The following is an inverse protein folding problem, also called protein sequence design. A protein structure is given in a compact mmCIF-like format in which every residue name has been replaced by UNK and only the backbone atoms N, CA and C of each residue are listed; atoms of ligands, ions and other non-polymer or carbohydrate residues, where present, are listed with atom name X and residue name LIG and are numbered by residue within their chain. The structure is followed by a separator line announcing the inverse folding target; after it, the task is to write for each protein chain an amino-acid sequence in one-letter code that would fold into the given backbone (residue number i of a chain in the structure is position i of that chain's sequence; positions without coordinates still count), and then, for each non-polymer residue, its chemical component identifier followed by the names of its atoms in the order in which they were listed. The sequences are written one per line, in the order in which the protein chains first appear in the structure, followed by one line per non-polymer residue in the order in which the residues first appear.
data_IF_988363054312
#
_entry.id   IF_988363054312
#
_cell.length_a   1.000
_cell.length_b   1.000
_cell.length_c   1.000
_cell.angle_alpha   90.00
_cell.angle_beta   90.00
_cell.angle_gamma   90.00
#
_symmetry.space_group_name_H-M   'P 1'
#
loop_
_entity.id
_entity.type
_entity.pdbx_description
1 polymer ?
#
# COMPACT_ATOMS: atom_id res chain seq x y z
N UNK A 1 5.34 11.93 4.14
CA UNK A 1 5.97 10.73 3.73
C UNK A 1 6.93 10.23 5.97
N UNK A 2 7.14 9.14 5.61
CA UNK A 2 7.53 8.60 6.73
C UNK A 2 8.86 8.15 6.81
N UNK A 3 9.11 8.00 8.30
CA UNK A 3 10.68 7.07 8.59
C UNK A 3 10.18 6.04 9.06
N UNK A 4 11.00 4.66 8.96
CA UNK A 4 10.57 3.64 9.15
C UNK A 4 11.41 3.25 10.81
N UNK A 5 10.41 2.54 11.76
CA UNK A 5 11.87 2.70 13.18
C UNK A 5 12.51 2.32 13.46
N UNK A 6 12.60 0.83 12.69
CA UNK A 6 13.92 -0.34 13.17
C UNK A 6 14.82 0.25 12.14
N UNK A 7 14.38 0.86 10.84
CA UNK A 7 15.64 0.81 10.42
C UNK A 7 16.10 2.35 9.69
N UNK A 8 15.55 3.62 10.30
CA UNK A 8 15.98 4.68 10.26
C UNK A 8 15.77 5.68 8.44
N UNK A 9 15.50 4.57 7.75
CA UNK A 9 14.90 4.96 6.15
C UNK A 9 13.68 5.36 5.94
N UNK A 10 13.70 6.55 5.21
CA UNK A 10 12.37 7.13 4.21
C UNK A 10 11.91 6.23 4.17
N UNK A 11 10.11 6.22 3.53
CA UNK A 11 9.58 5.93 3.14
C UNK A 11 8.22 6.45 2.35
N UNK A 12 7.71 6.25 1.25
CA UNK A 12 6.83 6.97 0.39
C UNK A 12 5.64 6.11 0.99
N UNK A 13 4.61 6.68 1.87
CA UNK A 13 3.29 6.69 2.64
C UNK A 13 2.12 7.30 2.22
N UNK A 14 1.71 6.22 0.85
CA UNK A 14 0.59 6.70 0.08
C UNK A 14 0.29 5.08 -0.61
N UNK A 15 -0.90 5.13 -0.93
CA UNK A 15 -1.53 4.70 -1.61
C UNK A 15 -2.61 4.60 -2.70
N UNK A 16 -2.76 3.56 -3.75
CA UNK A 16 -4.23 4.18 -4.52
C UNK A 16 -5.41 4.93 -4.24
N UNK A 17 -5.59 4.50 -2.74
CA UNK A 17 -7.19 5.20 -2.19
C UNK A 17 -6.46 6.67 -1.59
N UNK A 18 -5.53 6.95 -1.94
CA UNK A 18 -5.67 8.39 -1.72
C UNK A 18 -5.75 9.20 -3.27
N UNK A 19 -6.62 10.52 -2.15
CA UNK A 19 -7.30 11.56 -3.03
C UNK A 19 -7.04 13.04 -3.43
N UNK A 20 -6.34 12.97 -2.47
CA UNK A 20 -6.34 14.58 -1.96
C UNK A 20 -4.60 14.61 -1.15
N UNK A 21 -4.34 15.92 -1.35
CA UNK A 21 -3.26 16.62 -0.25
C UNK A 21 -3.86 17.88 0.48
N UNK A 22 -3.34 17.62 1.74
CA UNK A 22 -3.79 18.62 3.08
C UNK A 22 -3.24 20.09 2.00
N UNK A 23 -4.07 21.24 2.00
CA UNK A 23 -3.24 22.52 1.62
C UNK A 23 -2.85 22.54 0.22
N UNK A 24 -3.57 21.33 -1.17
CA UNK A 24 -3.46 21.49 -1.89
C UNK A 24 -4.61 21.43 -2.72
N UNK A 25 -4.75 22.30 -3.88
CA UNK A 25 -6.27 22.03 -4.72
C UNK A 25 -5.86 20.72 -5.45
N UNK A 26 -7.22 20.35 -5.24
CA UNK A 26 -7.87 18.31 -5.90
C UNK A 26 -7.17 17.94 -6.94
N UNK A 27 -7.43 18.59 -8.18
CA UNK A 27 -6.76 18.39 -9.07
C UNK A 27 -5.16 18.56 -9.62
N UNK A 28 -4.41 19.29 -8.51
CA UNK A 28 -3.05 19.35 -8.83
C UNK A 28 -2.71 18.28 -7.20
N UNK A 29 -3.46 18.16 -6.33
CA UNK A 29 -3.08 17.17 -5.14
C UNK A 29 -3.79 15.28 -6.45
N UNK A 30 -4.70 15.30 -6.96
CA UNK A 30 -4.51 13.95 -8.09
C UNK A 30 -3.25 13.75 -8.65
N UNK A 31 -2.47 15.13 -9.31
CA UNK A 31 -1.71 14.81 -10.33
C UNK A 31 -0.33 14.39 -9.56
N UNK A 32 -0.30 15.12 -8.18
CA UNK A 32 0.86 14.66 -7.97
C UNK A 32 1.16 13.58 -7.12
N UNK A 33 -0.30 12.66 -6.53
CA UNK A 33 -0.35 11.53 -6.18
C UNK A 33 0.15 10.37 -7.26
N UNK A 34 -0.85 10.85 -8.62
CA UNK A 34 -0.36 9.89 -9.83
C UNK A 34 0.90 9.84 -10.08
N UNK A 35 2.06 10.88 -10.02
CA UNK A 35 3.16 11.18 -10.11
C UNK A 35 4.05 10.27 -9.25
N UNK A 36 3.69 10.24 -7.73
CA UNK A 36 4.12 9.71 -6.94
C UNK A 36 4.14 8.44 -7.11
N UNK A 37 2.96 8.04 -7.12
CA UNK A 37 2.46 6.31 -7.61
C UNK A 37 3.17 5.87 -9.02
N UNK A 38 3.37 6.52 -9.73
CA UNK A 38 4.31 5.93 -10.91
C UNK A 38 5.95 5.95 -10.74
N UNK A 39 6.17 7.27 -10.07
CA UNK A 39 7.57 6.76 -9.91
C UNK A 39 7.97 5.48 -8.88
N UNK A 40 7.33 5.24 -7.84
CA UNK A 40 7.17 4.25 -7.10
C UNK A 40 7.40 2.96 -7.51
N UNK A 41 6.87 2.73 -8.88
CA UNK A 41 6.05 1.69 -9.26
C UNK A 41 7.01 1.60 -10.42
N UNK A 42 8.30 2.15 -10.34
CA UNK A 42 9.35 1.93 -11.75
C UNK A 42 10.29 1.01 -11.05
N UNK A 43 10.77 0.54 -12.35
CA UNK A 43 12.32 -0.75 -12.09
C UNK A 43 13.60 0.48 -11.35
N UNK A 44 14.71 -0.22 -10.66
CA UNK A 44 14.32 -1.55 -10.59
C UNK A 44 13.83 -1.46 -8.99
N UNK A 45 13.03 -0.99 -8.59
CA UNK A 45 12.42 -1.27 -7.34
C UNK A 45 10.93 -2.27 -7.31
N UNK A 46 10.76 -2.43 -8.31
CA UNK A 46 9.52 -3.62 -8.87
C UNK A 46 9.57 -4.98 -8.62
N UNK A 47 8.76 -5.79 -7.73
CA UNK A 47 9.50 -7.48 -7.74
C UNK A 47 8.13 -8.12 -8.50
N UNK A 48 8.35 -9.17 -8.64
CA UNK A 48 6.97 -10.01 -9.65
C UNK A 48 6.97 -11.86 -8.64
N UNK A 49 6.50 -11.97 -7.98
CA UNK A 49 6.23 -13.32 -7.92
C UNK A 49 5.82 -13.89 -8.67
N UNK A 50 6.10 -15.65 -9.40
CA UNK A 50 5.17 -16.13 -9.87
C UNK A 50 5.28 -17.32 -8.36
N UNK A 51 3.86 -17.45 -8.05
CA UNK A 51 3.51 -18.50 -7.09
C UNK A 51 3.50 -19.53 -7.73
N UNK A 52 3.88 -20.71 -6.76
CA UNK A 52 3.76 -22.37 -6.78
C UNK A 52 3.46 -22.77 -5.21
N UNK A 53 2.95 -24.01 -5.24
CA UNK A 53 2.25 -24.24 -4.35
C UNK A 53 3.80 -24.95 -3.39
N UNK A 54 3.45 -24.13 -1.95
CA UNK A 54 3.94 -24.10 -0.86
C UNK A 54 4.95 -22.93 -0.77
N UNK A 55 4.87 -21.90 -2.02
CA UNK A 55 5.64 -20.73 -1.71
C UNK A 55 4.85 -19.55 -0.66
N UNK A 56 5.75 -19.16 0.49
CA UNK A 56 5.76 -18.13 1.38
C UNK A 56 6.62 -17.20 0.96
N UNK A 57 5.28 -16.08 0.47
CA UNK A 57 6.15 -14.61 0.69
C UNK A 57 5.63 -13.90 1.65
N UNK A 58 6.73 -13.35 2.49
CA UNK A 58 6.65 -12.45 3.47
C UNK A 58 7.06 -11.03 3.16
N UNK A 59 6.90 -9.89 3.58
CA UNK A 59 7.16 -8.40 3.24
C UNK A 59 7.21 -7.15 4.70
N UNK A 60 7.58 -6.64 4.79
CA UNK A 60 7.45 -5.61 5.67
C UNK A 60 6.48 -4.23 4.82
N UNK A 61 5.43 -4.03 5.36
CA UNK A 61 4.42 -3.26 4.83
C UNK A 61 4.40 -2.19 5.35
N UNK A 62 5.04 -1.25 5.87
CA UNK A 62 6.13 -0.06 6.40
C UNK A 62 6.58 1.00 5.44
N UNK A 63 7.58 0.09 3.71
CA UNK A 63 7.75 0.45 2.66
C UNK A 63 7.74 -0.13 1.54
N UNK A 64 6.53 -0.77 1.32
CA UNK A 64 6.03 -1.33 0.28
C UNK A 64 4.30 -1.16 -0.03
N UNK A 65 4.73 -0.84 -1.57
CA UNK A 65 2.87 -0.58 -1.99
C UNK A 65 2.42 -2.21 -2.51
N UNK A 66 1.21 -2.70 -2.78
CA UNK A 66 0.94 -3.63 -3.47
C UNK A 66 -0.19 -3.79 -4.22
N UNK A 67 -0.77 -5.08 -5.34
CA UNK A 67 -1.61 -5.09 -5.88
C UNK A 67 -1.33 -6.45 -6.48
N UNK A 68 -2.82 -7.18 -6.59
CA UNK A 68 -2.97 -8.36 -7.17
C UNK A 68 -2.66 -8.68 -9.22
N UNK A 69 -1.74 -9.32 -9.66
CA UNK A 69 -1.84 -9.12 -10.81
C UNK A 69 -3.02 -10.12 -11.44
N UNK A 70 -3.59 -9.58 -12.84
CA UNK A 70 -4.45 -10.55 -13.31
C UNK A 70 -4.49 -12.08 -13.27
N UNK A 71 -5.43 -12.80 -13.05
CA UNK A 71 -5.05 -14.27 -13.12
C UNK A 71 -6.40 -15.15 -13.82
N UNK A 72 -6.13 -16.30 -14.25
CA UNK A 72 -7.80 -16.44 -14.64
C UNK A 72 -8.64 -16.44 -14.03
N UNK A 73 -9.93 -16.09 -14.19
CA UNK A 73 -10.86 -16.04 -13.01
C UNK A 73 -11.47 -17.06 -12.58
N UNK A 74 -11.62 -18.51 -13.98
CA UNK A 74 -11.91 -19.35 -13.91
C UNK A 74 -11.28 -20.46 -13.02
N UNK A 75 -10.00 -20.03 -12.64
CA UNK A 75 -9.14 -21.01 -11.85
C UNK A 75 -9.56 -20.36 -10.24
N UNK A 76 -9.36 -21.57 -9.43
CA UNK A 76 -9.86 -21.63 -7.66
C UNK A 76 -8.51 -20.72 -7.03
N UNK A 77 -8.19 -19.33 -6.99
CA UNK A 77 -7.11 -19.53 -6.41
C UNK A 77 -7.28 -19.15 -5.24
N UNK A 78 -6.64 -19.92 -4.14
CA UNK A 78 -6.62 -19.83 -2.55
C UNK A 78 -5.46 -19.31 -2.32
N UNK A 79 -5.63 -18.24 -1.55
CA UNK A 79 -4.14 -17.59 -0.54
C UNK A 79 -4.53 -17.62 0.99
N UNK A 80 -3.67 -17.95 1.58
CA UNK A 80 -3.69 -17.79 3.16
C UNK A 80 -2.80 -16.86 3.28
N UNK A 81 -3.54 -15.39 4.56
CA UNK A 81 -2.32 -14.19 4.66
C UNK A 81 -2.69 -14.35 6.14
N UNK A 82 -1.40 -13.64 7.20
CA UNK A 82 -1.78 -13.14 8.37
C UNK A 82 -1.00 -11.53 8.09
N UNK A 83 -1.29 -11.17 9.85
CA UNK A 83 -0.27 -9.37 9.17
C UNK A 83 0.22 -9.98 11.15
N UNK A 84 1.36 -9.10 11.14
CA UNK A 84 1.77 -8.23 12.30
C UNK A 84 1.53 -7.19 12.50
N UNK A 85 0.66 -7.11 14.09
CA UNK A 85 0.48 -5.34 14.10
C UNK A 85 1.81 -4.98 14.33
N UNK A 86 1.48 -3.59 13.74
CA UNK A 86 2.48 -2.39 13.45
C UNK A 86 2.24 -1.43 14.77
N UNK A 87 3.56 -0.54 15.25
CA UNK A 87 3.90 0.10 16.34
C UNK A 87 2.82 1.18 16.27
N UNK A 88 2.01 1.44 17.29
CA UNK A 88 0.82 2.53 17.33
C UNK A 88 1.23 4.15 17.03
N UNK A 89 2.63 4.40 17.33
CA UNK A 89 3.21 5.40 17.36
C UNK A 89 4.00 5.93 16.61
N UNK A 90 3.82 5.10 15.24
CA UNK A 90 5.17 5.26 14.10
C UNK A 90 4.01 4.92 12.87
N UNK A 91 2.75 3.57 13.27
CA UNK A 91 1.94 3.26 11.90
C UNK A 91 0.17 4.56 12.07
N UNK A 92 0.25 4.78 13.20
CA UNK A 92 -1.18 5.80 13.49
C UNK A 92 -0.74 7.01 12.73
N UNK A 93 -1.32 7.68 11.89
CA UNK A 93 -1.19 9.13 11.32
C UNK A 93 -2.81 9.75 11.68
N UNK A 94 -2.81 10.80 12.25
CA UNK A 94 -4.28 11.52 12.41
C UNK A 94 -4.89 11.64 11.00
N UNK A 95 -6.04 11.16 10.87
CA UNK A 95 -6.44 11.10 9.68
C UNK A 95 -8.05 12.48 9.80
N UNK A 96 -7.60 13.26 8.81
CA UNK A 96 -8.90 14.51 8.95
C UNK A 96 -10.40 13.31 8.63
N UNK A 97 -11.37 14.68 9.03
CA UNK A 97 -12.68 14.08 8.67
C UNK A 97 -12.77 13.60 6.97
N UNK A 98 -12.89 12.35 6.68
CA UNK A 98 -13.32 12.01 5.60
C UNK A 98 -15.11 12.18 5.54
N UNK A 99 -15.64 12.94 4.58
CA UNK A 99 -16.88 13.52 4.46
C UNK A 99 -17.27 12.57 3.36
N UNK A 100 -16.45 12.23 2.26
CA UNK A 100 -17.04 10.96 1.48
C UNK A 100 -17.29 9.36 2.19
N UNK A 101 -16.63 9.53 3.51
CA UNK A 101 -17.10 8.54 4.13
C UNK A 101 -18.03 8.54 5.71
N UNK A 102 -18.77 9.65 5.52
CA UNK A 102 -19.68 9.99 6.85
C UNK A 102 -21.05 9.11 6.62
N UNK A 103 -20.77 8.37 5.24
CA UNK A 103 -22.35 7.55 5.57
C UNK A 103 -21.50 5.89 5.68
N UNK A 104 -20.28 5.97 5.74
CA UNK A 104 -20.00 4.38 5.88
C UNK A 104 -20.18 3.51 7.34
N UNK A 105 -20.85 2.47 7.20
CA UNK A 105 -21.32 1.78 8.45
C UNK A 105 -20.22 0.65 8.47
N UNK A 106 -19.75 0.45 9.04
CA UNK A 106 -18.36 -0.66 9.21
C UNK A 106 -19.38 -2.06 8.90
N UNK A 107 -18.76 -2.96 8.32
CA UNK A 107 -19.29 -4.22 7.81
C UNK A 107 -18.20 -5.24 8.53
N UNK A 108 -18.24 -6.13 9.79
CA UNK A 108 -17.66 -6.98 10.22
C UNK A 108 -16.75 -7.94 9.54
N UNK A 109 -16.76 -7.64 8.31
CA UNK A 109 -16.25 -9.36 7.71
C UNK A 109 -15.26 -8.98 6.41
N UNK A 110 -13.95 -7.99 6.44
CA UNK A 110 -12.99 -7.81 5.48
C UNK A 110 -11.99 -9.07 5.72
N UNK A 111 -12.37 -9.62 4.03
CA UNK A 111 -11.20 -11.18 3.61
C UNK A 111 -10.84 -10.46 2.32
N UNK A 112 -9.73 -10.47 2.36
CA UNK A 112 -9.31 -9.75 1.03
C UNK A 112 -7.73 -10.52 0.73
N UNK A 113 -7.18 -10.95 -0.55
CA UNK A 113 -6.21 -11.70 -0.64
C UNK A 113 -4.73 -10.45 -1.72
N UNK A 114 -3.42 -10.57 -1.70
CA UNK A 114 -2.65 -9.52 -2.21
C UNK A 114 -1.71 -10.11 -2.49
N UNK A 115 -0.81 -9.10 -3.67
CA UNK A 115 0.81 -9.27 -4.06
C UNK A 115 1.14 -8.13 -4.25
N UNK A 116 2.54 -8.29 -3.62
CA UNK A 116 3.70 -7.35 -3.20
C UNK A 116 4.18 -6.36 -4.29
N UNK A 117 4.26 -4.74 -4.18
CA UNK A 117 5.36 -4.20 -4.82
C UNK A 117 6.16 -3.09 -3.98
N UNK A 118 7.46 -3.64 -4.18
CA UNK A 118 8.37 -2.78 -2.91
C UNK A 118 8.55 -1.15 -3.15
N UNK A 119 8.27 -0.89 -2.67
CA UNK A 119 9.05 1.37 -2.44
C UNK A 119 9.88 1.45 -1.37
N UNK A 120 11.60 1.47 -2.00
CA UNK A 120 12.40 2.27 -1.37
C UNK A 120 12.65 3.60 -2.05
N UNK A 121 12.42 4.82 -1.49
CA UNK A 121 13.45 5.49 -1.54
C UNK A 121 14.39 5.36 -1.12
N UNK A 122 15.57 5.53 -2.09
CA UNK A 122 17.13 5.93 -2.16
C UNK A 122 17.00 7.59 -1.60
N UNK A 123 17.80 8.15 -0.83
CA UNK A 123 18.48 9.18 -0.81
C UNK A 123 18.56 9.57 -2.18
N UNK A 124 18.83 10.91 -2.45
CA UNK A 124 19.81 11.39 -3.57
C UNK A 124 21.27 11.55 -3.05
#
# INVERSE_FOLDING_TARGET
MKVHPVTGRKSLFIGRHAYEIEGMERKESQKLLDELLTFACQAPRTYSHKWQAGDVLMWDNRCILHRAMPYDYNEVRVLRHTRVAGENESELVPTGRDDLAADFIPSGSNKTIITMRRVLIYPL
#
